data_IF_409102100851
#
_entry.id   IF_409102100851
#
_cell.length_a   1.000
_cell.length_b   1.000
_cell.length_c   1.000
_cell.angle_alpha   90.00
_cell.angle_beta   90.00
_cell.angle_gamma   90.00
#
_symmetry.space_group_name_H-M   'P 1'
#
loop_
_entity.id
_entity.type
_entity.pdbx_description
1 polymer ?
#
# COMPACT_ATOMS: atom_id res chain seq x y z
N UNK A 1 -2.60 -7.67 23.42
CA UNK A 1 -2.81 -8.50 22.59
C UNK A 1 -3.57 -7.10 21.48
N UNK A 2 -2.88 -7.03 20.65
CA UNK A 2 -2.37 -5.87 19.84
C UNK A 2 -3.34 -6.63 18.16
N UNK A 3 -3.75 -6.27 17.41
CA UNK A 3 -4.27 -5.61 15.80
C UNK A 3 -2.74 -6.07 15.12
N UNK A 4 -2.96 -5.81 13.78
CA UNK A 4 -1.94 -5.86 12.91
C UNK A 4 -1.07 -4.28 12.67
N UNK A 5 -1.87 -3.47 12.84
CA UNK A 5 -1.85 -1.90 13.43
C UNK A 5 -1.89 -1.31 14.72
N UNK A 6 -1.95 -2.23 15.48
CA UNK A 6 -2.07 -2.23 16.81
C UNK A 6 -3.23 -1.81 17.49
N UNK A 7 -4.22 -2.02 16.63
CA UNK A 7 -5.72 -1.41 16.65
C UNK A 7 -5.53 -0.23 16.31
N UNK A 8 -4.31 0.93 16.00
CA UNK A 8 -4.36 2.55 15.60
C UNK A 8 -4.58 2.62 14.10
N UNK A 9 -5.25 3.25 14.29
CA UNK A 9 -5.88 4.40 12.87
C UNK A 9 -4.94 4.74 11.97
N UNK A 10 -3.77 5.81 13.35
CA UNK A 10 -2.93 6.76 11.91
C UNK A 10 -2.19 5.90 11.84
N UNK A 11 -1.45 4.59 12.60
CA UNK A 11 -0.65 3.84 11.78
C UNK A 11 -1.06 3.21 10.83
N UNK A 12 -2.35 2.96 10.36
CA UNK A 12 -3.02 2.29 9.10
C UNK A 12 -2.55 3.38 7.94
N UNK A 13 -3.73 4.64 8.64
CA UNK A 13 -3.32 5.47 7.77
C UNK A 13 -1.95 5.65 7.04
N UNK A 14 -1.08 5.26 8.12
CA UNK A 14 0.70 6.26 7.82
C UNK A 14 1.15 5.51 6.75
N UNK A 15 0.55 3.52 7.42
CA UNK A 15 1.26 2.54 6.63
C UNK A 15 0.75 1.81 5.51
N UNK A 16 -0.59 2.25 5.19
CA UNK A 16 -1.14 0.89 3.87
C UNK A 16 -1.72 2.61 3.05
N UNK A 17 -1.47 2.52 1.81
CA UNK A 17 -2.36 3.54 0.50
C UNK A 17 -3.57 3.32 0.71
N UNK A 18 -4.52 2.18 1.15
CA UNK A 18 -5.96 2.39 1.52
C UNK A 18 -6.27 3.30 2.49
N UNK A 19 -5.06 3.06 3.74
CA UNK A 19 -5.75 3.84 4.71
C UNK A 19 -5.79 5.30 4.33
N UNK A 20 -4.31 5.55 3.89
CA UNK A 20 -4.27 6.98 3.59
C UNK A 20 -5.64 7.59 2.43
N UNK A 21 -5.81 6.28 1.23
CA UNK A 21 -6.79 6.80 0.48
C UNK A 21 -8.18 7.31 1.25
N UNK A 22 -8.66 6.75 2.08
CA UNK A 22 -10.05 7.10 2.84
C UNK A 22 -10.04 7.87 4.18
N UNK A 23 -8.81 8.38 4.34
CA UNK A 23 -8.57 9.53 5.32
C UNK A 23 -8.69 10.59 4.19
N UNK A 24 -7.73 10.84 3.44
CA UNK A 24 -7.85 11.57 2.47
C UNK A 24 -9.67 12.03 1.92
N UNK A 25 -9.93 11.11 1.60
CA UNK A 25 -11.71 11.26 1.04
C UNK A 25 -12.31 11.38 2.14
N UNK A 26 -11.60 12.18 3.54
CA UNK A 26 -12.41 12.44 4.82
C UNK A 26 -13.71 11.13 5.12
N UNK A 27 -12.89 9.41 4.81
CA UNK A 27 -13.75 8.82 5.37
C UNK A 27 -13.19 7.62 6.41
N UNK A 28 -12.69 8.67 7.38
CA UNK A 28 -11.74 8.12 8.76
C UNK A 28 -12.44 7.21 9.43
N UNK A 29 -14.51 6.85 9.53
CA UNK A 29 -14.77 6.03 9.92
C UNK A 29 -14.94 4.77 9.62
N UNK A 30 -14.84 4.68 7.56
CA UNK A 30 -14.91 3.49 7.23
C UNK A 30 -13.10 2.66 7.22
N UNK A 31 -12.21 3.88 7.61
CA UNK A 31 -11.02 3.58 7.87
C UNK A 31 -10.55 2.47 9.21
N UNK A 32 -11.57 3.39 10.14
CA UNK A 32 -11.27 2.69 11.68
C UNK A 32 -12.11 1.44 11.54
N UNK A 33 -13.32 1.22 11.07
CA UNK A 33 -13.79 -0.19 10.79
C UNK A 33 -13.14 -1.14 10.50
N UNK A 34 -11.79 -1.08 9.60
CA UNK A 34 -10.91 -1.97 9.08
C UNK A 34 -10.20 -2.45 9.86
N UNK A 35 -10.03 -1.64 10.93
CA UNK A 35 -8.23 -1.61 11.91
C UNK A 35 -9.21 -2.33 12.95
N UNK A 36 -10.31 -2.03 13.33
CA UNK A 36 -11.35 -2.75 14.23
C UNK A 36 -11.29 -4.01 13.85
N UNK A 37 -12.11 -4.31 12.72
CA UNK A 37 -11.87 -5.98 11.95
C UNK A 37 -10.51 -6.61 12.31
N UNK A 38 -9.86 -5.66 11.61
CA UNK A 38 -8.39 -6.46 11.47
C UNK A 38 -8.03 -6.44 12.55
N UNK A 39 -8.03 -5.99 13.97
CA UNK A 39 -7.96 -6.20 15.73
C UNK A 39 -8.68 -7.34 16.30
N UNK A 40 -9.70 -7.96 16.04
CA UNK A 40 -10.73 -8.88 15.95
C UNK A 40 -9.93 -9.58 15.45
N UNK A 41 -10.04 -9.81 14.46
CA UNK A 41 -9.19 -11.55 14.03
C UNK A 41 -7.60 -11.71 14.50
N UNK A 42 -6.90 -10.60 14.42
CA UNK A 42 -5.43 -10.78 15.19
C UNK A 42 -5.42 -11.39 16.58
N UNK A 43 -6.90 -10.91 17.31
CA UNK A 43 -7.19 -11.51 18.80
C UNK A 43 -7.79 -12.66 18.47
N UNK A 44 -8.80 -13.48 18.02
CA UNK A 44 -8.51 -15.03 17.54
C UNK A 44 -7.80 -15.40 17.24
N UNK A 45 -6.64 -15.48 16.72
CA UNK A 45 -5.34 -15.80 16.56
C UNK A 45 -4.26 -15.52 17.27
N UNK A 46 -4.82 -15.39 18.68
CA UNK A 46 -3.31 -14.99 19.93
C UNK A 46 -3.17 -13.76 19.69
N UNK A 47 -3.68 -12.94 18.98
CA UNK A 47 -2.74 -11.20 18.93
C UNK A 47 -1.50 -11.73 18.12
N UNK A 48 -1.49 -10.02 17.77
CA UNK A 48 -0.18 -10.21 17.04
C UNK A 48 1.15 -10.42 17.27
N UNK A 49 1.99 -11.04 17.16
CA UNK A 49 3.36 -10.98 18.06
C UNK A 49 4.66 -10.00 17.22
N UNK A 50 4.87 -10.48 16.15
CA UNK A 50 5.79 -9.76 14.69
C UNK A 50 5.64 -9.88 13.15
N UNK A 51 6.52 -9.77 12.77
CA UNK A 51 6.45 -10.00 11.11
C UNK A 51 7.84 -9.88 10.93
N UNK A 52 8.20 -11.18 9.64
CA UNK A 52 8.98 -11.63 9.11
C UNK A 52 8.96 -11.21 7.66
N UNK A 53 10.00 -10.95 7.00
CA UNK A 53 10.22 -10.44 5.35
C UNK A 53 10.91 -12.20 5.08
N UNK A 54 10.59 -12.79 4.63
CA UNK A 54 10.70 -13.42 3.90
C UNK A 54 11.51 -13.42 2.29
N UNK A 55 11.21 -13.06 1.68
CA UNK A 55 11.60 -12.22 0.25
C UNK A 55 11.23 -10.53 0.47
N UNK A 56 11.88 -10.42 -0.85
CA UNK A 56 11.77 -8.92 -1.30
C UNK A 56 12.22 -8.83 -3.26
N UNK A 57 11.20 -8.80 -3.51
CA UNK A 57 11.52 -8.63 -5.20
C UNK A 57 11.20 -7.24 -5.87
N UNK A 58 12.14 -6.66 -6.51
CA UNK A 58 11.49 -5.03 -6.98
C UNK A 58 11.46 -6.01 -8.62
N UNK A 59 10.10 -5.71 -9.37
CA UNK A 59 9.94 -5.15 -10.42
C UNK A 59 10.68 -4.76 -11.37
N UNK A 60 11.23 -5.42 -12.58
CA UNK A 60 12.33 -4.78 -12.53
C UNK A 60 11.86 -3.50 -13.42
N UNK A 61 12.74 -2.71 -13.19
CA UNK A 61 12.14 -0.75 -14.12
C UNK A 61 11.94 -1.09 -15.70
N UNK A 62 11.46 -1.37 -16.10
CA UNK A 62 10.93 -1.45 -17.88
C UNK A 62 11.15 0.41 -18.32
N UNK A 63 12.17 0.21 -18.75
CA UNK A 63 12.88 1.41 -19.62
C UNK A 63 11.50 1.35 -20.88
N UNK A 64 10.68 1.01 -20.78
CA UNK A 64 9.79 0.59 -22.11
C UNK A 64 8.56 1.29 -21.95
N UNK A 65 8.39 2.84 -22.09
CA UNK A 65 7.74 3.32 -22.35
C UNK A 65 7.77 4.65 -23.27
N UNK A 66 9.01 4.83 -24.28
CA UNK A 66 9.39 5.79 -24.90
C UNK A 66 8.79 5.77 -26.24
N UNK A 67 8.37 4.50 -26.95
CA UNK A 67 8.04 4.06 -28.08
C UNK A 67 6.37 3.75 -28.64
N UNK A 68 5.70 4.24 -28.23
CA UNK A 68 4.21 4.20 -28.35
C UNK A 68 2.82 5.20 -28.49
N UNK A 69 3.56 6.36 -28.94
CA UNK A 69 2.48 7.27 -29.50
C UNK A 69 3.01 7.80 -30.89
N UNK A 70 2.49 6.82 -32.25
CA UNK A 70 2.14 7.52 -33.30
C UNK A 70 0.72 6.69 -33.12
N UNK A 71 -0.50 7.71 -33.58
CA UNK A 71 -1.00 8.55 -34.55
C UNK A 71 -2.15 9.13 -34.34
N UNK A 72 -1.57 9.93 -34.13
CA UNK A 72 -2.93 11.17 -35.13
C UNK A 72 -4.11 11.85 -33.94
N UNK A 73 -3.94 13.67 -34.51
CA UNK A 73 -4.73 14.43 -34.37
C UNK A 73 -5.67 15.02 -33.21
N UNK A 74 -4.87 16.31 -33.26
CA UNK A 74 -5.71 17.84 -33.17
C UNK A 74 -6.85 17.76 -32.66
N UNK A 75 -7.22 18.82 -31.04
CA UNK A 75 -7.52 19.98 -30.86
C UNK A 75 -6.58 20.59 -30.19
N UNK A 76 -6.89 21.76 -31.23
CA UNK A 76 -6.29 23.25 -30.46
C UNK A 76 -7.48 23.76 -29.11
N UNK A 77 -6.62 23.67 -27.85
CA UNK A 77 -7.37 25.02 -27.20
C UNK A 77 -6.36 25.50 -25.63
N UNK A 78 -5.80 26.55 -25.81
CA UNK A 78 -5.65 27.19 -25.04
C UNK A 78 -5.06 26.76 -23.73
N UNK A 79 -3.41 26.98 -23.31
CA UNK A 79 -3.43 27.45 -21.85
C UNK A 79 -3.01 26.34 -21.00
N UNK A 80 -2.88 26.13 -20.56
CA UNK A 80 -1.92 25.27 -19.38
C UNK A 80 -0.89 25.64 -19.29
N UNK A 81 0.14 26.42 -18.75
CA UNK A 81 1.70 25.97 -18.40
C UNK A 81 1.48 25.45 -17.05
N UNK A 82 2.04 24.01 -16.97
CA UNK A 82 2.28 23.44 -15.65
C UNK A 82 3.56 22.23 -16.33
N UNK A 83 4.47 22.75 -15.48
CA UNK A 83 5.62 22.49 -15.01
C UNK A 83 5.53 20.78 -15.44
N UNK A 84 6.81 20.29 -16.34
CA UNK A 84 7.21 18.81 -16.27
C UNK A 84 7.18 18.19 -14.74
N UNK A 85 6.77 18.17 -14.22
CA UNK A 85 6.82 17.66 -13.11
C UNK A 85 6.69 15.86 -13.36
N UNK A 86 8.37 15.51 -13.58
CA UNK A 86 8.34 13.75 -13.72
C UNK A 86 7.32 13.07 -13.24
N UNK A 87 6.63 12.71 -14.49
CA UNK A 87 5.67 11.07 -14.60
C UNK A 87 6.15 10.23 -14.38
N UNK A 88 7.28 9.72 -13.51
CA UNK A 88 8.03 8.80 -12.99
C UNK A 88 7.15 7.90 -12.74
N UNK A 89 6.91 6.69 -12.90
CA UNK A 89 6.43 5.56 -12.58
C UNK A 89 7.24 5.69 -10.76
N UNK A 90 6.28 5.50 -9.86
CA UNK A 90 6.21 5.41 -8.63
C UNK A 90 6.88 4.15 -8.31
N UNK A 91 8.40 3.71 -7.80
CA UNK A 91 9.00 2.76 -7.36
C UNK A 91 7.80 1.37 -6.64
N UNK A 92 8.02 0.27 -7.00
CA UNK A 92 7.16 -0.69 -6.62
C UNK A 92 8.09 -2.02 -5.91
N UNK A 93 7.29 -2.35 -5.19
CA UNK A 93 7.99 -3.85 -5.23
C UNK A 93 7.18 -4.80 -4.25
N UNK A 94 7.68 -5.39 -4.52
CA UNK A 94 6.89 -6.74 -3.79
C UNK A 94 7.57 -8.19 -2.44
N UNK A 95 7.00 -8.34 -1.22
CA UNK A 95 7.38 -9.26 -0.15
C UNK A 95 6.41 -9.58 0.27
N UNK A 96 7.61 -11.09 0.14
CA UNK A 96 6.93 -12.43 1.06
C UNK A 96 6.77 -12.22 2.29
N UNK A 97 5.43 -11.91 3.50
CA UNK A 97 5.95 -12.12 4.60
C UNK A 97 5.17 -13.19 5.51
N UNK A 98 5.89 -13.16 6.62
CA UNK A 98 5.06 -13.88 7.87
C UNK A 98 4.91 -13.41 8.47
N UNK A 99 3.18 -13.06 8.79
CA UNK A 99 2.62 -12.47 10.24
C UNK A 99 2.87 -13.61 11.03
N UNK A 100 3.08 -12.99 12.19
CA UNK A 100 2.92 -14.42 13.38
C UNK A 100 2.04 -13.79 14.46
N UNK A 101 0.88 -14.68 15.03
CA UNK A 101 0.26 -14.49 15.59
C UNK A 101 0.13 -15.15 17.13
N UNK A 102 -0.14 -15.59 18.23
CA UNK A 102 -0.12 -16.25 19.21
C UNK A 102 -0.49 -17.77 19.28
N UNK A 103 -1.48 -18.28 17.62
CA UNK A 103 -2.17 -19.57 17.72
C UNK A 103 -1.48 -19.87 16.59
N UNK A 104 -0.78 -18.91 15.75
CA UNK A 104 -0.10 -19.30 13.82
C UNK A 104 0.38 -18.63 13.42
N UNK A 105 0.37 -18.71 12.34
CA UNK A 105 0.86 -17.63 11.35
C UNK A 105 0.42 -17.44 9.82
N UNK A 106 0.44 -16.37 9.65
CA UNK A 106 -0.25 -16.02 8.26
C UNK A 106 1.12 -15.69 7.44
N UNK A 107 1.35 -16.29 6.18
CA UNK A 107 1.99 -15.91 5.13
C UNK A 107 1.27 -15.24 3.86
N UNK A 108 1.93 -14.38 3.90
CA UNK A 108 1.37 -13.27 2.47
C UNK A 108 2.04 -12.74 1.45
N UNK A 109 2.30 -12.47 -0.02
CA UNK A 109 1.82 -11.71 -0.54
C UNK A 109 1.87 -10.19 -0.19
N UNK A 110 2.78 -9.33 -0.42
CA UNK A 110 2.42 -7.52 -0.40
C UNK A 110 2.73 -7.16 -1.12
N UNK A 111 1.63 -5.71 -2.09
CA UNK A 111 2.59 -4.76 -2.71
C UNK A 111 3.17 -3.68 -1.59
N UNK A 112 4.12 -2.79 -2.13
CA UNK A 112 4.95 -1.75 -1.41
C UNK A 112 4.81 -0.74 -2.71
N UNK A 113 4.79 0.16 -2.46
CA UNK A 113 4.71 1.81 -3.40
C UNK A 113 5.68 2.40 -2.93
N UNK A 114 6.56 3.26 -3.41
CA UNK A 114 7.73 4.28 -3.06
C UNK A 114 6.74 5.40 -2.96
N UNK A 115 5.98 5.77 -1.95
CA UNK A 115 4.80 7.09 -1.52
C UNK A 115 5.96 8.41 -1.95
N UNK A 116 7.15 8.60 -0.92
CA UNK A 116 7.84 9.44 -0.59
C UNK A 116 9.26 9.16 -0.82
N UNK A 117 10.43 10.15 -1.15
CA UNK A 117 11.83 9.54 -1.28
C UNK A 117 12.00 9.08 0.07
N UNK A 118 12.02 7.22 0.03
CA UNK A 118 12.61 6.53 0.72
C UNK A 118 11.05 5.96 1.80
N UNK A 119 10.16 6.11 1.60
CA UNK A 119 9.19 6.30 2.36
C UNK A 119 8.14 5.24 1.40
N UNK A 120 8.31 3.82 1.90
CA UNK A 120 7.43 2.07 1.47
C UNK A 120 6.04 2.27 2.07
N UNK A 121 5.26 1.92 1.59
CA UNK A 121 4.22 1.97 2.07
C UNK A 121 2.96 0.49 1.68
N UNK A 122 2.60 0.03 2.09
CA UNK A 122 1.70 -1.36 1.76
C UNK A 122 0.56 -1.28 1.36
N UNK A 123 0.80 -1.43 -0.30
CA UNK A 123 -0.41 -1.36 -1.38
C UNK A 123 -1.09 -2.63 -1.18
N UNK A 124 -0.84 -3.32 -0.85
CA UNK A 124 -2.05 -4.59 -0.69
C UNK A 124 -2.69 -5.00 0.39
N UNK A 125 -3.97 -4.79 0.48
CA UNK A 125 -5.28 -4.97 1.56
C UNK A 125 -4.96 -6.39 2.22
N UNK A 126 -4.24 -6.78 3.24
CA UNK A 126 -4.02 -7.09 4.58
C UNK A 126 -5.28 -7.51 4.85
N UNK A 127 -5.72 -8.50 5.09
CA UNK A 127 -6.81 -9.11 5.23
C UNK A 127 -6.86 -10.22 6.35
N UNK A 128 -6.80 -10.57 7.77
CA UNK A 128 -6.82 -11.78 7.96
C UNK A 128 -7.75 -12.54 7.44
N UNK A 129 -7.65 -13.94 7.11
CA UNK A 129 -9.05 -14.76 7.37
C UNK A 129 -9.39 -15.78 8.49
#
# INVERSE_FOLDING_TARGET
MQGLFGGDLNKFVQYSSYGYALDSMNQRNLANLFVSAESTRAKINGGYKNVEILSITQPPISQEQDSQVQIQKSYDDSQYNDTNRDNKPMPTARANVRVVFGKGTLTSDIELVNYEANKWIINTMLTLK
#
